data_IF_804573966331
#
_entry.id   IF_804573966331
#
_cell.length_a   1.000
_cell.length_b   1.000
_cell.length_c   1.000
_cell.angle_alpha   90.00
_cell.angle_beta   90.00
_cell.angle_gamma   90.00
#
_symmetry.space_group_name_H-M   'P 1'
#
loop_
_entity.id
_entity.type
_entity.pdbx_description
1 polymer ?
#
# COMPACT_ATOMS: atom_id res chain seq x y z
N UNK A 1 -9.33 -4.71 -22.02
CA UNK A 1 -9.66 -3.75 -21.62
C UNK A 1 -9.51 -3.43 -20.07
N UNK A 2 -9.59 -2.41 -19.46
CA UNK A 2 -9.68 -2.45 -18.04
C UNK A 2 -11.08 -1.31 -17.60
N UNK A 3 -11.27 -1.18 -16.65
CA UNK A 3 -12.64 -0.17 -16.13
C UNK A 3 -12.29 0.96 -16.39
N UNK A 4 -13.11 2.03 -16.99
CA UNK A 4 -13.23 2.76 -17.33
C UNK A 4 -12.45 3.72 -18.60
N UNK A 5 -12.41 2.10 -19.48
CA UNK A 5 -11.81 2.29 -20.73
C UNK A 5 -10.11 2.60 -20.99
N UNK A 6 -9.50 2.37 -19.34
CA UNK A 6 -8.22 2.42 -19.41
C UNK A 6 -7.57 1.01 -20.12
N UNK A 7 -6.35 1.43 -20.48
CA UNK A 7 -5.22 0.60 -21.62
C UNK A 7 -4.03 0.33 -20.80
N UNK A 8 -3.41 -0.31 -21.33
CA UNK A 8 -2.19 -0.52 -20.86
C UNK A 8 -1.40 -1.16 -22.30
N UNK A 9 0.05 -0.91 -22.18
CA UNK A 9 1.08 -0.92 -23.10
C UNK A 9 2.25 -2.57 -22.27
N UNK A 10 2.48 -3.52 -22.27
CA UNK A 10 3.63 -4.37 -21.92
C UNK A 10 4.95 -3.80 -21.97
N UNK A 11 5.68 -3.46 -21.17
CA UNK A 11 6.92 -2.97 -21.13
C UNK A 11 7.42 -2.93 -19.99
N UNK A 12 9.30 -4.23 -19.94
CA UNK A 12 9.62 -4.07 -18.45
C UNK A 12 10.88 -2.63 -18.01
N UNK A 13 10.24 -2.72 -16.88
CA UNK A 13 11.48 -1.47 -16.81
C UNK A 13 11.83 -2.00 -15.49
N UNK A 14 13.19 -1.61 -14.93
CA UNK A 14 13.44 -1.51 -13.83
C UNK A 14 13.24 -0.43 -12.64
N UNK A 15 13.08 0.78 -13.16
CA UNK A 15 13.10 2.41 -12.61
C UNK A 15 11.56 2.43 -12.36
N UNK A 16 10.99 2.22 -11.07
CA UNK A 16 10.07 3.41 -10.65
C UNK A 16 10.02 4.52 -10.06
N UNK A 17 9.65 5.83 -10.58
CA UNK A 17 10.10 7.10 -9.79
C UNK A 17 8.44 7.44 -9.36
N UNK A 18 8.72 8.37 -8.25
CA UNK A 18 7.34 8.58 -7.02
C UNK A 18 6.56 10.06 -8.02
N UNK A 19 5.71 9.90 -8.89
CA UNK A 19 4.76 10.65 -9.35
C UNK A 19 3.64 11.98 -8.16
N UNK A 20 3.43 11.51 -6.89
CA UNK A 20 2.31 11.67 -6.08
C UNK A 20 2.97 11.73 -5.15
N UNK A 21 4.35 12.62 -4.58
CA UNK A 21 4.93 12.26 -2.85
C UNK A 21 3.73 12.98 -1.83
N UNK A 22 2.80 13.30 -2.19
CA UNK A 22 1.73 13.42 -0.94
C UNK A 22 0.58 12.30 -0.96
N UNK A 23 0.88 11.50 -2.02
CA UNK A 23 -0.08 10.73 -1.99
C UNK A 23 -0.12 9.88 -0.53
N UNK A 24 -1.17 9.18 0.07
CA UNK A 24 -1.17 8.40 1.14
C UNK A 24 -0.41 6.91 0.99
N UNK A 25 -0.29 6.85 0.24
CA UNK A 25 0.30 4.94 -0.46
C UNK A 25 2.07 5.39 -0.43
N UNK A 26 2.02 6.72 -0.41
CA UNK A 26 3.28 6.90 -0.70
C UNK A 26 4.08 7.33 1.05
N UNK A 27 3.46 8.36 1.46
CA UNK A 27 3.70 9.03 3.06
C UNK A 27 3.42 8.11 3.90
N UNK A 28 2.93 6.86 4.22
CA UNK A 28 2.37 6.56 5.38
C UNK A 28 1.63 6.62 6.35
N UNK A 29 0.88 7.58 6.11
CA UNK A 29 -0.12 8.65 6.88
C UNK A 29 -1.21 7.48 7.55
N UNK A 30 -1.04 6.18 6.79
CA UNK A 30 -2.33 5.61 6.96
C UNK A 30 -2.02 4.11 8.18
N UNK A 31 -2.88 3.82 9.15
CA UNK A 31 -2.98 3.29 10.09
C UNK A 31 -3.00 1.70 9.68
N UNK A 32 -1.29 1.46 9.38
CA UNK A 32 -1.64 0.11 9.25
C UNK A 32 -2.37 -1.25 9.73
N UNK A 33 -2.78 -2.12 9.02
CA UNK A 33 -3.63 -3.04 10.15
C UNK A 33 -2.63 -4.04 10.77
N UNK A 34 -2.60 -4.91 11.32
CA UNK A 34 -2.05 -5.55 12.47
C UNK A 34 -1.07 -6.64 12.02
N UNK A 35 -0.47 -6.60 10.63
CA UNK A 35 0.80 -6.92 10.62
C UNK A 35 1.64 -6.15 10.31
N UNK A 36 1.43 -4.87 10.41
CA UNK A 36 2.51 -4.06 10.62
C UNK A 36 3.45 -3.16 9.59
N UNK A 37 3.45 -4.02 8.13
CA UNK A 37 4.47 -3.88 7.43
C UNK A 37 4.46 -2.78 6.11
N UNK A 38 3.59 -1.44 6.50
CA UNK A 38 3.77 -0.56 5.99
C UNK A 38 4.86 0.68 6.23
N UNK A 39 5.36 1.81 5.55
CA UNK A 39 6.12 2.44 6.16
C UNK A 39 6.48 3.38 4.86
N UNK A 40 7.34 4.65 4.76
CA UNK A 40 7.21 5.59 3.78
C UNK A 40 7.54 5.12 2.27
N UNK A 41 7.35 5.48 1.39
CA UNK A 41 8.22 4.75 -0.07
C UNK A 41 8.63 5.62 -0.09
N UNK A 42 10.42 5.61 -0.52
CA UNK A 42 11.32 6.14 -0.60
C UNK A 42 12.30 5.63 -2.03
N UNK A 43 12.69 6.56 -2.74
CA UNK A 43 13.04 6.16 -3.86
C UNK A 43 14.38 6.67 -4.12
N UNK A 44 15.65 5.99 -3.58
CA UNK A 44 17.00 6.59 -2.90
C UNK A 44 17.77 5.95 -3.84
N UNK A 45 17.65 4.91 -4.95
CA UNK A 45 18.06 4.06 -5.55
C UNK A 45 17.89 2.20 -5.81
N UNK A 46 19.10 1.58 -6.06
CA UNK A 46 18.37 0.46 -6.62
C UNK A 46 17.85 -0.44 -5.38
N UNK A 47 17.19 -1.28 -5.18
CA UNK A 47 16.68 -2.28 -4.05
C UNK A 47 16.43 -1.17 -2.66
N UNK A 48 16.28 -0.22 -3.28
CA UNK A 48 14.91 0.20 -2.30
C UNK A 48 13.76 -0.18 -2.19
N UNK A 49 12.60 1.07 -2.70
CA UNK A 49 11.48 0.75 -2.16
C UNK A 49 10.92 0.28 -3.25
N UNK A 50 11.72 0.95 -4.96
CA UNK A 50 11.39 0.87 -6.12
C UNK A 50 11.76 0.39 -7.52
N UNK A 51 12.94 0.25 -7.54
CA UNK A 51 13.91 -0.50 -7.84
C UNK A 51 15.02 -1.56 -8.15
N UNK A 52 14.72 -1.78 -9.29
CA UNK A 52 16.12 -3.07 -9.43
C UNK A 52 15.45 -4.46 -9.01
N UNK A 53 14.19 -4.73 -9.45
CA UNK A 53 13.21 -5.57 -8.84
C UNK A 53 13.47 -7.06 -9.85
N UNK A 54 14.49 -7.10 -11.24
CA UNK A 54 14.32 -8.12 -12.24
C UNK A 54 12.82 -7.48 -13.30
N UNK A 55 12.88 -6.14 -13.50
CA UNK A 55 11.67 -5.62 -13.69
C UNK A 55 10.83 -5.18 -13.01
N UNK A 56 10.63 -4.51 -12.32
CA UNK A 56 10.10 -3.09 -11.39
C UNK A 56 8.69 -3.05 -11.59
N UNK A 57 8.49 -3.12 -12.96
CA UNK A 57 7.29 -2.54 -13.60
C UNK A 57 7.30 -3.60 -14.60
N UNK A 58 5.66 -3.93 -15.33
CA UNK A 58 5.78 -5.20 -16.32
C UNK A 58 4.94 -3.88 -17.58
N UNK A 59 4.72 -3.12 -17.41
CA UNK A 59 4.16 -2.07 -18.46
C UNK A 59 3.70 -0.98 -17.88
N UNK A 60 2.99 -0.27 -18.86
CA UNK A 60 2.25 1.18 -18.46
C UNK A 60 0.52 1.35 -18.90
N UNK A 61 0.11 2.45 -18.16
CA UNK A 61 -0.78 2.43 -18.78
C UNK A 61 -1.21 3.95 -20.11
N UNK A 62 -2.30 3.73 -20.55
CA UNK A 62 -2.66 4.56 -21.87
C UNK A 62 -4.05 4.92 -21.73
N UNK A 63 -4.59 5.91 -22.52
CA UNK A 63 -6.04 6.53 -22.23
C UNK A 63 -6.53 6.28 -21.13
N UNK A 64 -5.86 7.23 -20.68
CA UNK A 64 -6.08 7.64 -18.73
C UNK A 64 -7.07 7.95 -18.71
N UNK A 65 -8.19 7.37 -18.00
CA UNK A 65 -9.55 8.54 -17.49
C UNK A 65 -9.17 9.76 -16.98
N UNK A 66 -10.59 10.80 -17.61
CA UNK A 66 -10.12 12.25 -16.56
C UNK A 66 -10.00 12.28 -15.12
N UNK A 67 -9.09 12.82 -14.98
CA UNK A 67 -8.62 13.35 -13.40
C UNK A 67 -7.67 12.37 -12.75
N UNK A 68 -7.38 10.79 -13.46
CA UNK A 68 -6.56 9.95 -12.98
C UNK A 68 -5.33 10.90 -12.63
N UNK A 69 -5.07 10.25 -10.93
CA UNK A 69 -3.87 10.98 -10.76
C UNK A 69 -2.84 9.48 -10.82
N UNK A 70 -1.23 10.33 -11.08
CA UNK A 70 -0.20 9.71 -11.04
C UNK A 70 0.40 9.27 -9.77
N UNK A 71 0.73 7.89 -9.36
CA UNK A 71 0.78 7.72 -8.29
C UNK A 71 2.64 7.13 -8.27
N UNK A 72 2.97 6.30 -9.15
CA UNK A 72 4.15 5.87 -9.82
C UNK A 72 4.08 6.03 -11.19
N UNK A 73 5.40 6.56 -12.09
CA UNK A 73 5.75 6.25 -13.05
C UNK A 73 6.97 5.49 -13.46
N UNK A 74 7.15 5.29 -14.52
CA UNK A 74 8.73 4.80 -14.94
C UNK A 74 9.03 6.03 -15.43
N UNK A 75 10.99 5.34 -15.40
CA UNK A 75 12.14 6.01 -16.33
C UNK A 75 11.65 7.06 -17.45
N UNK A 76 10.68 7.00 -17.96
CA UNK A 76 10.07 7.56 -19.43
C UNK A 76 8.92 8.52 -18.74
N UNK A 77 8.65 8.62 -17.76
CA UNK A 77 7.67 9.26 -17.02
C UNK A 77 6.03 8.39 -17.64
N UNK A 78 6.19 7.36 -17.82
CA UNK A 78 5.14 7.13 -18.31
C UNK A 78 4.08 6.16 -16.87
N UNK A 79 2.51 6.18 -17.23
CA UNK A 79 2.15 5.90 -15.73
C UNK A 79 2.08 3.99 -15.64
N UNK A 80 2.80 3.55 -13.91
CA UNK A 80 2.83 2.29 -13.77
C UNK A 80 2.04 2.28 -12.84
N UNK A 81 2.10 2.86 -11.56
CA UNK A 81 0.86 2.99 -10.75
C UNK A 81 -0.59 4.43 -10.62
N UNK A 82 -1.64 4.06 -10.71
CA UNK A 82 -2.02 4.68 -10.71
C UNK A 82 -3.97 5.17 -9.97
N UNK A 83 -4.28 6.07 -9.90
CA UNK A 83 -5.94 5.90 -8.93
C UNK A 83 -6.50 6.95 -9.90
N UNK A 84 -8.09 6.58 -10.30
CA UNK A 84 -9.18 7.56 -10.89
C UNK A 84 -10.58 7.15 -10.48
N UNK A 85 -11.33 8.09 -10.43
CA UNK A 85 -12.63 7.48 -10.03
C UNK A 85 -13.15 7.09 -11.41
N UNK A 86 -14.15 5.58 -10.46
CA UNK A 86 -15.18 5.33 -11.41
C UNK A 86 -16.55 4.87 -10.44
N UNK A 87 -17.25 4.81 -10.86
CA UNK A 87 -19.16 5.42 -10.56
C UNK A 87 -18.82 5.40 -8.89
N UNK A 88 -18.85 5.03 -8.11
CA UNK A 88 -19.16 5.63 -6.69
C UNK A 88 -17.92 5.18 -5.86
N UNK A 89 -16.96 5.20 -6.64
CA UNK A 89 -15.68 4.60 -5.61
C UNK A 89 -14.63 4.94 -6.73
N UNK A 90 -13.00 4.46 -5.84
CA UNK A 90 -12.30 4.71 -6.68
C UNK A 90 -11.30 3.50 -7.57
N UNK A 91 -11.06 3.42 -8.25
CA UNK A 91 -9.57 2.34 -8.82
C UNK A 91 -8.07 2.62 -8.69
N UNK A 92 -7.59 1.79 -7.82
CA UNK A 92 -6.35 1.55 -7.96
C UNK A 92 -6.04 0.78 -8.78
N UNK A 93 -4.91 0.85 -9.93
CA UNK A 93 -4.35 0.01 -10.98
C UNK A 93 -3.13 -0.22 -10.95
N UNK A 94 -2.09 -0.89 -10.58
CA UNK A 94 -0.88 -0.71 -10.92
C UNK A 94 -0.12 -2.14 -11.63
N UNK A 95 0.59 -1.45 -12.69
CA UNK A 95 1.75 -2.55 -13.50
C UNK A 95 3.16 -2.61 -12.54
N UNK A 96 3.55 -2.33 -11.51
CA UNK A 96 4.21 -1.91 -10.53
C UNK A 96 4.19 -3.99 -10.32
N UNK A 97 5.13 -4.49 -9.82
CA UNK A 97 5.17 -5.73 -9.32
C UNK A 97 4.97 -6.32 -7.84
N UNK A 98 4.23 -5.28 -7.12
CA UNK A 98 3.99 -5.25 -5.43
C UNK A 98 3.92 -6.26 -5.50
N UNK A 99 3.74 -7.41 -6.01
CA UNK A 99 3.09 -8.36 -4.89
C UNK A 99 4.57 -9.46 -5.20
N UNK A 100 5.30 -9.45 -6.04
CA UNK A 100 6.63 -10.03 -6.28
C UNK A 100 7.95 -9.63 -5.49
N UNK A 101 7.67 -8.34 -5.19
CA UNK A 101 8.66 -7.36 -4.05
C UNK A 101 8.10 -7.95 -2.68
N UNK A 102 6.63 -8.25 -2.39
CA UNK A 102 6.09 -8.25 -0.79
C UNK A 102 6.11 -9.70 -0.83
N UNK A 103 6.17 -10.70 -1.66
CA UNK A 103 6.30 -12.33 -1.45
C UNK A 103 7.53 -13.17 -1.58
N UNK A 104 8.20 -12.92 -2.58
CA UNK A 104 9.21 -13.22 -2.92
C UNK A 104 10.67 -12.49 -2.28
N UNK A 105 10.93 -11.29 -2.37
CA UNK A 105 12.18 -10.85 -1.74
C UNK A 105 11.76 -10.53 -0.38
N UNK A 106 10.80 -10.65 0.49
CA UNK A 106 10.20 -9.88 1.58
C UNK A 106 11.08 -10.75 2.40
N UNK A 107 11.42 -12.34 2.46
CA UNK A 107 12.11 -12.92 3.55
C UNK A 107 13.99 -12.17 3.64
N UNK A 108 14.01 -11.48 2.35
CA UNK A 108 15.38 -10.82 2.49
C UNK A 108 15.48 -9.59 3.27
N UNK A 109 14.66 -8.75 2.83
CA UNK A 109 14.58 -7.55 4.06
C UNK A 109 12.80 -7.38 3.71
N UNK A 110 12.18 -7.30 5.26
CA UNK A 110 10.60 -6.58 5.61
C UNK A 110 10.51 -5.11 5.02
N UNK A 111 11.45 -4.60 4.51
CA UNK A 111 11.13 -3.07 4.22
C UNK A 111 10.48 -3.50 2.46
N UNK A 112 10.60 -4.72 2.06
CA UNK A 112 9.64 -5.04 1.04
C UNK A 112 8.42 -5.21 0.54
N UNK A 113 7.81 -5.38 1.83
CA UNK A 113 6.81 -5.39 1.96
C UNK A 113 5.80 -4.08 1.72
N UNK A 114 6.73 -2.66 1.72
CA UNK A 114 5.52 -1.55 2.50
C UNK A 114 4.28 -1.04 1.32
N UNK A 115 5.01 -1.44 0.24
CA UNK A 115 4.16 -0.80 -0.99
C UNK A 115 3.11 -1.46 -1.25
N UNK A 116 2.83 -2.72 -1.52
CA UNK A 116 1.58 -3.45 -1.53
C UNK A 116 0.90 -2.99 -0.16
N UNK A 117 1.63 -3.38 1.17
CA UNK A 117 0.99 -2.57 2.66
C UNK A 117 0.33 -1.43 2.74
N UNK A 118 1.07 -0.34 2.15
CA UNK A 118 0.45 0.65 1.95
C UNK A 118 -1.26 0.94 0.97
N UNK A 119 -0.91 -0.03 -0.08
CA UNK A 119 -1.92 0.08 -1.10
C UNK A 119 -3.24 -0.85 -0.18
N UNK A 120 -2.96 -1.42 0.49
CA UNK A 120 -4.51 -2.31 1.08
C UNK A 120 -4.51 -1.38 2.34
N UNK A 121 -3.74 -1.16 2.75
CA UNK A 121 -4.20 -0.13 3.99
C UNK A 121 -4.99 1.43 3.79
N UNK A 122 -4.54 1.97 2.29
CA UNK A 122 -5.02 2.54 2.25
C UNK A 122 -6.90 2.41 1.31
N UNK A 123 -7.15 1.44 0.68
CA UNK A 123 -7.97 0.67 0.13
C UNK A 123 -9.08 0.55 1.25
N UNK A 124 -8.62 -0.15 2.41
CA UNK A 124 -9.27 -0.82 3.77
C UNK A 124 -9.86 0.76 4.03
N UNK A 125 -8.54 1.85 4.22
CA UNK A 125 -9.85 3.11 4.81
C UNK A 125 -9.95 3.91 4.02
N UNK A 126 -10.42 3.80 2.64
CA UNK A 126 -11.44 4.69 2.00
C UNK A 126 -12.72 3.44 1.95
N UNK A 127 -12.53 2.63 2.37
CA UNK A 127 -13.85 1.73 2.37
C UNK A 127 -14.12 1.85 3.53
N UNK A 128 -13.98 2.38 4.30
CA UNK A 128 -13.99 2.86 6.01
C UNK A 128 -14.92 4.06 5.52
N UNK A 129 -14.52 5.19 4.87
CA UNK A 129 -15.42 6.04 4.44
C UNK A 129 -14.58 7.77 5.52
N UNK A 130 -13.42 7.06 5.66
CA UNK A 130 -12.46 8.18 6.82
C UNK A 130 -11.87 8.88 5.39
N UNK A 131 -12.57 9.33 4.31
CA UNK A 131 -11.72 10.43 3.90
C UNK A 131 -11.69 11.57 4.22
N UNK A 132 -10.87 12.70 4.18
CA UNK A 132 -10.58 13.85 4.94
C UNK A 132 -11.04 13.64 6.70
N UNK A 133 -10.90 12.73 7.23
CA UNK A 133 -10.02 12.53 8.63
C UNK A 133 -8.99 13.16 8.94
N UNK A 134 -8.85 14.10 9.32
CA UNK A 134 -7.19 14.53 10.01
C UNK A 134 -6.35 13.64 10.40
N UNK A 135 -5.23 12.98 9.94
CA UNK A 135 -4.70 12.17 10.30
C UNK A 135 -4.00 12.01 11.70
N UNK A 136 -4.34 13.41 12.14
CA UNK A 136 -2.93 14.18 13.86
C UNK A 136 -4.70 13.61 14.43
N UNK A 137 -3.96 12.59 15.59
CA UNK A 137 -4.36 12.74 16.99
C UNK A 137 -5.43 11.95 17.62
N UNK A 138 -5.04 10.69 18.11
CA UNK A 138 -5.14 9.66 18.86
C UNK A 138 -4.21 8.64 19.40
N UNK A 139 -2.76 9.47 19.59
CA UNK A 139 -1.95 9.18 20.45
C UNK A 139 -2.51 9.20 22.17
N UNK A 140 -3.11 8.03 22.27
CA UNK A 140 -3.57 8.15 23.83
C UNK A 140 -2.21 7.03 24.68
N UNK A 141 -2.41 8.35 25.70
CA UNK A 141 -1.01 7.74 26.53
C UNK A 141 -1.73 7.38 27.35
N UNK A 142 -1.47 6.16 28.15
CA UNK A 142 -1.56 5.11 29.23
C UNK A 142 -1.65 3.45 28.94
N UNK A 143 -0.79 2.60 29.12
CA UNK A 143 -0.63 2.35 30.19
C UNK A 143 1.24 1.98 30.74
N UNK A 144 1.78 2.99 31.44
CA UNK A 144 2.74 2.34 32.05
C UNK A 144 2.41 1.02 33.29
N UNK A 145 3.00 0.39 33.33
CA UNK A 145 3.35 -0.60 34.71
C UNK A 145 2.06 -1.50 34.80
N UNK A 146 2.14 -2.90 34.90
CA UNK A 146 1.66 -3.43 35.96
C UNK A 146 2.94 -4.77 35.34
N UNK A 147 3.51 -5.25 36.71
CA UNK A 147 4.03 -6.67 36.61
C UNK A 147 3.77 -7.65 37.19
N UNK A 148 3.94 -9.19 36.40
CA UNK A 148 3.74 -10.32 36.98
C UNK A 148 2.96 -11.02 37.68
N UNK A 149 2.30 -12.68 37.95
CA UNK A 149 3.14 -13.49 37.36
C UNK A 149 2.55 -14.56 36.45
N UNK A 150 3.54 -15.72 36.39
CA UNK A 150 4.15 -17.08 35.92
C UNK A 150 2.77 -18.09 36.22
N UNK A 151 1.70 -18.75 35.24
CA UNK A 151 1.44 -19.61 35.56
C UNK A 151 0.32 -20.60 35.07
N UNK A 152 0.56 -21.81 34.38
CA UNK A 152 -1.15 -22.45 33.55
C UNK A 152 -1.45 -22.74 32.44
N UNK A 153 -1.00 -23.44 31.32
CA UNK A 153 -1.82 -24.19 30.49
C UNK A 153 -2.87 -24.13 29.74
N UNK A 154 -2.33 -24.54 28.41
CA UNK A 154 -3.11 -25.40 27.50
C UNK A 154 -4.88 -25.09 27.13
N UNK A 155 -5.14 -24.51 25.56
CA UNK A 155 -6.49 -24.59 24.90
C UNK A 155 -6.38 -24.25 23.78
N UNK A 156 -6.74 -25.30 22.84
CA UNK A 156 -6.27 -24.63 21.81
C UNK A 156 -7.88 -24.10 21.25
N UNK A 157 -8.20 -23.10 20.14
CA UNK A 157 -9.41 -23.00 19.57
C UNK A 157 -8.72 -22.64 17.91
N UNK A 158 -8.73 -23.53 16.77
CA UNK A 158 -9.18 -22.58 15.82
C UNK A 158 -9.86 -21.20 15.61
N UNK A 159 -9.10 -20.13 15.51
CA UNK A 159 -10.12 -18.73 15.39
C UNK A 159 -10.70 -18.67 13.97
N UNK A 160 -11.83 -19.01 13.96
CA UNK A 160 -12.53 -18.38 12.99
C UNK A 160 -12.22 -17.15 12.39
N UNK A 161 -12.58 -16.79 11.22
CA UNK A 161 -12.28 -15.69 10.48
C UNK A 161 -12.45 -14.24 10.97
N UNK A 162 -11.27 -13.72 11.56
CA UNK A 162 -11.00 -12.13 12.33
C UNK A 162 -11.78 -11.37 11.87
N UNK A 163 -12.50 -10.59 12.48
CA UNK A 163 -13.57 -9.18 12.12
C UNK A 163 -12.55 -8.56 11.26
N UNK A 164 -12.91 -8.31 10.48
CA UNK A 164 -11.77 -6.67 9.66
C UNK A 164 -11.89 -5.41 10.86
N UNK A 165 -10.44 -4.79 10.75
CA UNK A 165 -10.25 -4.08 11.73
C UNK A 165 -10.93 -3.13 11.92
N UNK A 166 -11.86 -2.89 12.71
CA UNK A 166 -12.53 -1.88 13.30
C UNK A 166 -11.95 -0.53 13.33
N UNK A 167 -11.97 0.26 12.15
CA UNK A 167 -11.30 1.41 12.36
C UNK A 167 -12.02 2.36 12.88
N UNK A 168 -11.65 2.36 14.74
CA UNK A 168 -12.04 3.65 15.80
C UNK A 168 -12.09 5.13 15.47
N UNK A 169 -13.32 5.10 14.71
CA UNK A 169 -13.94 6.87 14.92
C UNK A 169 -12.63 7.73 13.67
N UNK A 170 -13.27 6.94 12.45
CA UNK A 170 -13.26 8.67 11.84
C UNK A 170 -14.50 9.59 12.75
#
# INVERSE_FOLDING_TARGET
MFVGGLQHTSYGSEENLIAAQSHPIIVDELPCGPTGHCGPIVDAGIRDDLDGWDFSSHGYFTNLPDGTQLILVDELNRPVMIEYAFGAGDVIATLTTTEWRYAQDAGIDPQFRKLLANEIAYQDFRAAGCVGASLVSSASPSRLAAARPAGAARGGALRAGQPRPQWGGC
#
